data_IF_912477999751
#
_entry.id   IF_912477999751
#
_cell.length_a   1.000
_cell.length_b   1.000
_cell.length_c   1.000
_cell.angle_alpha   90.00
_cell.angle_beta   90.00
_cell.angle_gamma   90.00
#
_symmetry.space_group_name_H-M   'P 1'
#
loop_
_entity.id
_entity.type
_entity.pdbx_description
1 polymer ?
#
# COMPACT_ATOMS: atom_id res chain seq x y z
N UNK A 1 3.58 -65.46 11.24
CA UNK A 1 2.56 -64.30 11.32
C UNK A 1 1.86 -63.92 12.90
N UNK A 2 2.85 -62.73 13.04
CA UNK A 2 2.27 -61.79 14.17
C UNK A 2 2.96 -60.31 13.73
N UNK A 3 2.86 -59.54 14.04
CA UNK A 3 2.98 -58.33 15.22
C UNK A 3 4.17 -57.31 15.11
N UNK A 4 4.51 -56.27 14.95
CA UNK A 4 5.18 -55.26 14.53
C UNK A 4 5.34 -54.33 13.57
N UNK A 5 4.97 -52.90 13.40
CA UNK A 5 4.84 -51.67 14.14
C UNK A 5 4.19 -50.47 13.16
N UNK A 6 3.49 -50.15 13.14
CA UNK A 6 2.97 -49.21 12.37
C UNK A 6 3.23 -47.54 13.22
N UNK A 7 4.24 -47.16 13.39
CA UNK A 7 4.59 -45.85 13.86
C UNK A 7 3.95 -44.80 12.87
N UNK A 8 3.23 -44.11 13.52
CA UNK A 8 2.48 -42.92 12.91
C UNK A 8 3.24 -41.73 13.12
N UNK A 9 3.74 -40.87 12.45
CA UNK A 9 4.50 -39.61 12.79
C UNK A 9 3.83 -38.67 12.69
N UNK A 10 3.37 -37.94 14.34
CA UNK A 10 2.60 -36.75 14.32
C UNK A 10 3.63 -35.83 13.94
N UNK A 11 3.46 -35.05 12.80
CA UNK A 11 3.97 -34.21 12.29
C UNK A 11 3.41 -32.37 13.01
N UNK A 12 4.06 -32.04 14.04
CA UNK A 12 3.66 -30.87 14.79
C UNK A 12 3.51 -29.87 13.88
N UNK A 13 2.68 -29.56 13.75
CA UNK A 13 2.36 -27.53 13.21
C UNK A 13 2.89 -27.13 13.74
N UNK A 14 3.95 -26.47 13.26
CA UNK A 14 4.21 -25.13 13.71
C UNK A 14 3.20 -24.14 12.71
N UNK A 15 2.51 -23.96 13.44
CA UNK A 15 1.78 -22.57 13.43
C UNK A 15 2.37 -21.36 13.82
N UNK A 16 3.37 -20.87 12.86
CA UNK A 16 4.39 -19.55 13.24
C UNK A 16 3.00 -18.67 13.35
N UNK A 17 2.54 -17.81 14.29
CA UNK A 17 2.13 -16.81 14.63
C UNK A 17 3.10 -15.92 13.89
N UNK A 18 2.51 -15.47 12.75
CA UNK A 18 3.56 -14.49 12.02
C UNK A 18 3.48 -12.90 12.52
N UNK A 19 4.16 -12.48 13.57
CA UNK A 19 3.65 -11.11 14.03
C UNK A 19 3.21 -10.51 13.70
N UNK A 20 1.94 -9.99 13.65
CA UNK A 20 1.23 -8.93 12.66
C UNK A 20 1.97 -7.77 13.23
N UNK A 21 2.90 -7.30 12.82
CA UNK A 21 3.72 -6.09 13.00
C UNK A 21 2.51 -5.04 11.96
N UNK A 22 2.00 -4.40 13.06
CA UNK A 22 1.28 -3.18 13.22
C UNK A 22 2.11 -2.62 12.65
N UNK A 23 2.35 -2.11 11.17
CA UNK A 23 3.42 -1.16 10.34
C UNK A 23 2.83 0.04 11.36
N UNK A 24 4.02 0.97 11.39
CA UNK A 24 3.62 2.84 11.85
C UNK A 24 2.51 3.02 11.07
N UNK A 25 1.50 3.60 12.24
CA UNK A 25 0.43 4.25 11.24
C UNK A 25 1.58 5.34 10.53
N UNK A 26 0.87 5.45 9.04
CA UNK A 26 1.93 7.01 8.58
C UNK A 26 0.81 8.05 9.04
N UNK A 27 2.27 9.13 9.34
CA UNK A 27 1.34 10.19 10.25
C UNK A 27 0.38 11.04 9.35
N UNK A 28 0.33 10.43 8.27
CA UNK A 28 -1.26 11.42 7.62
C UNK A 28 -2.48 10.99 8.08
N UNK A 29 -3.14 11.12 9.35
CA UNK A 29 -4.02 11.21 10.02
C UNK A 29 -5.03 12.58 10.38
N UNK A 30 -5.66 13.21 9.17
CA UNK A 30 -6.37 14.60 9.86
C UNK A 30 -7.79 14.25 10.03
N UNK A 31 -8.22 15.51 10.62
CA UNK A 31 -9.50 15.87 11.07
C UNK A 31 -9.64 17.32 10.42
N UNK A 32 -11.45 17.11 10.36
CA UNK A 32 -11.73 18.24 9.74
C UNK A 32 -12.17 18.50 8.10
N UNK A 33 -12.30 19.71 7.90
CA UNK A 33 -12.86 19.85 6.30
C UNK A 33 -11.93 20.43 5.29
N UNK A 34 -10.70 21.47 6.14
CA UNK A 34 -9.77 22.32 5.63
C UNK A 34 -8.83 21.29 4.31
N UNK A 35 -9.17 21.74 3.24
CA UNK A 35 -8.16 21.13 2.21
C UNK A 35 -6.42 21.14 2.47
N UNK A 36 -6.22 20.25 2.63
CA UNK A 36 -4.49 20.12 2.47
C UNK A 36 -3.36 20.41 1.56
N UNK A 37 -2.37 21.20 2.06
CA UNK A 37 -1.85 21.13 0.90
C UNK A 37 -1.35 20.39 0.03
N UNK A 38 -0.58 20.76 -1.37
CA UNK A 38 -0.54 19.47 -2.24
C UNK A 38 1.19 18.85 -1.44
N UNK A 39 2.12 19.88 -1.09
CA UNK A 39 3.67 19.37 -0.45
C UNK A 39 2.91 17.97 0.81
N UNK A 40 2.08 18.33 2.17
CA UNK A 40 1.76 17.58 3.01
C UNK A 40 1.10 16.29 2.00
N UNK A 41 0.10 16.42 1.03
CA UNK A 41 -0.26 15.37 0.66
C UNK A 41 0.76 14.38 -0.44
N UNK A 42 1.74 14.57 -0.92
CA UNK A 42 2.75 14.57 -1.36
C UNK A 42 3.57 13.77 -0.59
N UNK A 43 4.26 13.81 0.79
CA UNK A 43 5.20 13.81 1.69
C UNK A 43 4.32 12.28 2.02
N UNK A 44 2.96 12.06 2.34
CA UNK A 44 1.85 11.70 2.94
C UNK A 44 2.05 10.20 1.58
N UNK A 45 2.02 10.56 0.49
CA UNK A 45 1.98 9.18 -0.55
C UNK A 45 3.59 9.09 -0.74
N UNK A 46 4.37 9.72 -0.55
CA UNK A 46 5.28 8.99 -0.23
C UNK A 46 5.57 7.60 1.03
N UNK A 47 5.11 8.56 1.93
CA UNK A 47 5.15 7.34 3.46
C UNK A 47 4.36 6.09 3.03
N UNK A 48 3.25 6.28 2.05
CA UNK A 48 2.64 5.20 1.92
C UNK A 48 2.82 4.71 0.87
N UNK A 49 3.88 4.59 0.47
CA UNK A 49 4.44 4.13 -1.13
C UNK A 49 5.15 3.29 -0.20
N UNK A 50 6.15 3.98 0.61
CA UNK A 50 7.22 3.06 1.53
C UNK A 50 6.10 2.05 2.16
N UNK A 51 4.97 1.95 3.05
CA UNK A 51 4.45 0.57 3.55
C UNK A 51 3.67 0.14 2.57
N UNK A 52 3.67 0.38 1.38
CA UNK A 52 3.18 -0.70 0.59
C UNK A 52 4.49 -1.35 -0.33
N UNK A 53 5.61 -1.07 -0.12
CA UNK A 53 6.83 -1.79 -0.14
C UNK A 53 7.13 -2.23 1.11
N UNK A 54 7.12 -2.18 1.93
CA UNK A 54 7.69 -2.76 3.16
C UNK A 54 6.45 -4.05 3.12
N UNK A 55 4.83 -4.00 3.05
CA UNK A 55 3.96 -4.82 3.23
C UNK A 55 4.37 -5.82 2.46
N UNK A 56 5.20 -5.44 0.80
CA UNK A 56 4.91 -6.86 -0.32
C UNK A 56 4.11 -6.74 -0.98
N UNK A 57 3.01 -5.46 -1.42
CA UNK A 57 2.12 -5.05 -1.53
C UNK A 57 2.69 -4.48 -3.11
N UNK A 58 3.65 -3.94 -3.54
CA UNK A 58 4.21 -3.53 -4.35
C UNK A 58 5.61 -3.58 -4.39
N UNK A 59 6.38 -3.84 -5.87
CA UNK A 59 7.57 -4.58 -5.88
C UNK A 59 8.85 -3.43 -5.29
N UNK A 60 9.90 -3.63 -4.48
CA UNK A 60 10.55 -2.71 -4.14
C UNK A 60 11.41 -1.67 -5.02
N UNK A 61 11.37 -2.27 -6.54
CA UNK A 61 11.89 -1.20 -7.31
C UNK A 61 10.72 0.26 -7.47
N UNK A 62 10.04 0.14 -6.51
CA UNK A 62 9.35 1.72 -6.45
C UNK A 62 9.79 2.53 -5.42
N UNK A 63 10.82 1.83 -4.65
CA UNK A 63 11.51 2.96 -3.77
C UNK A 63 11.77 4.44 -4.16
N UNK A 64 13.05 4.04 -4.78
CA UNK A 64 13.28 5.41 -5.79
C UNK A 64 12.12 6.06 -6.82
N UNK A 65 10.92 5.60 -6.87
CA UNK A 65 10.05 6.34 -8.47
C UNK A 65 10.00 7.57 -7.38
N UNK A 66 9.93 8.80 -8.22
CA UNK A 66 9.03 10.08 -8.15
C UNK A 66 7.80 10.05 -8.26
N UNK A 67 7.50 11.39 -7.84
CA UNK A 67 5.89 11.39 -7.86
C UNK A 67 6.03 12.25 -9.12
N UNK A 68 4.73 11.37 -10.19
CA UNK A 68 4.62 12.42 -11.64
C UNK A 68 3.37 12.92 -11.32
N UNK A 69 2.46 13.37 -10.86
CA UNK A 69 1.80 13.49 -10.69
C UNK A 69 0.74 14.11 -9.49
N UNK A 70 0.25 15.18 -8.99
CA UNK A 70 -0.54 15.18 -8.07
C UNK A 70 -1.91 16.43 -8.44
N UNK A 71 -3.12 16.20 -8.25
CA UNK A 71 -4.35 16.81 -8.79
C UNK A 71 -5.49 17.00 -7.38
N UNK A 72 -6.27 18.01 -7.62
CA UNK A 72 -7.50 17.20 -7.17
C UNK A 72 -8.84 17.14 -7.95
N UNK A 73 -9.17 15.82 -7.98
CA UNK A 73 -10.15 15.73 -8.79
C UNK A 73 -11.76 15.30 -7.95
N UNK A 74 -12.60 15.46 -9.07
CA UNK A 74 -14.29 14.85 -8.47
C UNK A 74 -13.86 12.87 -7.97
N UNK A 75 -14.05 13.09 -6.70
CA UNK A 75 -14.41 11.63 -6.18
C UNK A 75 -15.77 11.31 -5.37
N UNK A 76 -16.13 9.96 -4.94
CA UNK A 76 -17.36 9.65 -4.70
C UNK A 76 -18.01 10.69 -3.09
N UNK A 77 -17.30 11.25 -2.78
CA UNK A 77 -17.83 11.93 -1.33
C UNK A 77 -17.19 13.25 -1.66
N UNK A 78 -17.13 13.98 -3.01
CA UNK A 78 -16.88 15.36 -2.75
C UNK A 78 -14.99 15.77 -3.53
N UNK A 79 -14.15 16.39 -3.47
CA UNK A 79 -13.05 16.75 -3.83
C UNK A 79 -12.03 15.80 -3.29
N UNK A 80 -11.43 15.02 -4.27
CA UNK A 80 -10.29 14.07 -3.63
C UNK A 80 -9.02 14.48 -4.01
N UNK A 81 -7.65 14.21 -3.41
CA UNK A 81 -6.37 14.05 -4.14
C UNK A 81 -6.24 13.26 -4.80
N UNK A 82 -5.81 13.13 -5.79
CA UNK A 82 -5.38 11.84 -6.98
C UNK A 82 -3.55 11.94 -6.97
N UNK A 83 -2.88 11.07 -6.50
CA UNK A 83 -1.22 11.34 -6.63
C UNK A 83 -0.77 9.94 -7.39
N UNK A 84 0.14 10.45 -8.51
CA UNK A 84 0.26 9.48 -9.42
C UNK A 84 1.62 9.33 -9.72
N UNK A 85 2.37 7.50 -9.23
CA UNK A 85 3.90 7.75 -9.58
C UNK A 85 3.96 6.61 -10.97
N UNK A 86 4.81 6.68 -11.53
CA UNK A 86 5.29 6.43 -13.03
C UNK A 86 6.71 5.50 -12.51
N UNK A 87 6.46 4.19 -12.57
CA UNK A 87 7.46 3.18 -12.69
C UNK A 87 7.50 2.45 -13.96
N UNK A 88 8.50 2.47 -14.91
CA UNK A 88 8.95 2.13 -16.40
C UNK A 88 9.38 0.69 -16.73
N UNK A 89 9.91 1.22 -15.25
CA UNK A 89 10.84 -0.19 -14.82
C UNK A 89 10.13 -1.59 -14.44
N UNK A 90 8.92 -1.42 -14.54
CA UNK A 90 8.35 -2.70 -13.79
C UNK A 90 8.02 -3.68 -15.11
N UNK A 91 8.22 -5.07 -14.63
CA UNK A 91 8.18 -5.86 -16.01
C UNK A 91 6.45 -5.71 -16.32
N UNK A 92 4.87 -5.72 -15.65
CA UNK A 92 4.09 -5.47 -15.80
C UNK A 92 3.88 -4.16 -16.00
N UNK A 93 3.27 -3.45 -17.36
CA UNK A 93 3.09 -2.90 -17.92
C UNK A 93 1.72 -2.28 -17.53
N UNK A 94 0.31 -3.13 -17.04
CA UNK A 94 -0.57 -2.96 -16.37
C UNK A 94 -0.21 -1.98 -14.93
N UNK A 95 0.55 -2.23 -14.50
CA UNK A 95 1.32 -2.02 -13.09
C UNK A 95 2.02 -0.42 -13.26
N UNK A 96 2.49 -0.21 -13.89
CA UNK A 96 3.33 0.87 -14.45
C UNK A 96 2.89 2.49 -13.61
N UNK A 97 1.95 2.35 -13.08
CA UNK A 97 1.13 3.66 -12.50
C UNK A 97 0.66 3.43 -11.50
N UNK A 98 1.59 3.56 -10.47
CA UNK A 98 0.89 3.74 -9.27
C UNK A 98 -0.17 4.92 -9.10
N UNK A 99 -1.60 4.51 -8.55
CA UNK A 99 -2.78 5.85 -8.25
C UNK A 99 -2.58 5.90 -6.63
N UNK A 100 -2.69 6.65 -5.94
CA UNK A 100 -3.40 7.07 -4.48
C UNK A 100 -4.15 8.20 -4.73
N UNK A 101 -5.33 7.66 -3.74
CA UNK A 101 -6.35 8.29 -3.77
C UNK A 101 -6.75 8.80 -2.14
N UNK A 102 -6.73 10.01 -1.45
CA UNK A 102 -6.74 10.58 -0.32
C UNK A 102 -7.90 11.77 -0.23
N UNK A 103 -8.41 11.85 1.04
CA UNK A 103 -9.58 12.82 1.22
C UNK A 103 -8.62 14.25 0.68
N UNK A 104 -9.87 15.19 0.39
CA UNK A 104 -9.39 16.50 0.24
C UNK A 104 -8.48 17.07 1.61
N UNK A 105 -8.93 16.66 3.04
CA UNK A 105 -7.84 17.33 4.07
C UNK A 105 -6.59 15.80 4.32
N UNK A 106 -6.43 15.25 3.21
CA UNK A 106 -5.22 14.44 3.20
C UNK A 106 -5.33 13.37 3.39
N UNK A 107 -6.37 12.55 4.54
CA UNK A 107 -6.54 10.76 4.67
C UNK A 107 -6.64 10.24 3.65
N UNK A 108 -5.34 8.96 3.52
CA UNK A 108 -4.92 8.05 2.66
C UNK A 108 -6.95 6.91 2.42
N UNK A 109 -7.37 7.06 0.91
CA UNK A 109 -8.32 6.04 0.99
C UNK A 109 -7.82 5.01 0.56
N UNK A 110 -7.22 5.11 -0.95
CA UNK A 110 -7.06 3.56 -1.52
C UNK A 110 -5.63 3.63 -2.46
N UNK A 111 -5.26 2.55 -2.98
CA UNK A 111 -4.09 2.58 -3.75
C UNK A 111 -3.94 1.37 -5.00
N UNK A 112 -4.28 1.88 -5.85
CA UNK A 112 -4.42 0.70 -7.19
C UNK A 112 -3.40 1.08 -8.46
N UNK A 113 -3.72 0.26 -9.39
CA UNK A 113 -2.88 0.49 -10.78
C UNK A 113 -3.71 0.65 -11.52
N UNK A 114 -4.91 0.70 -11.69
CA UNK A 114 -6.02 1.75 -12.74
C UNK A 114 -6.67 2.62 -12.95
N UNK A 115 -6.38 3.88 -11.79
CA UNK A 115 -6.51 4.58 -11.49
C UNK A 115 -8.21 5.21 -11.54
N UNK A 116 -9.04 3.50 -10.99
CA UNK A 116 -10.39 3.79 -11.31
C UNK A 116 -10.96 2.65 -9.75
#
# INVERSE_FOLDING_TARGET
MKKLLIATILSAGIIGSGAAVAGESSSCHFHGKKVAPEETVSSCAFERKELLIMGGKIDPSWERVEQDKIELVDGKKGKEWLVTFTNPAVADKSKAKLYMFFTAPGNFIAANFSGK
#
